data_IF_249267870662
#
_entry.id   IF_249267870662
#
_cell.length_a   1.000
_cell.length_b   1.000
_cell.length_c   1.000
_cell.angle_alpha   90.00
_cell.angle_beta   90.00
_cell.angle_gamma   90.00
#
_symmetry.space_group_name_H-M   'P 1'
#
loop_
_entity.id
_entity.type
_entity.pdbx_description
1 polymer ?
#
# COMPACT_ATOMS: atom_id res chain seq x y z
N UNK A 1 32.24 12.84 -9.63
CA UNK A 1 31.37 12.42 -8.85
C UNK A 1 30.81 12.77 -8.73
N UNK A 2 30.62 12.00 -8.78
CA UNK A 2 29.84 12.54 -8.27
C UNK A 2 28.91 12.40 -8.73
N UNK A 3 28.75 11.64 -8.36
CA UNK A 3 27.46 11.85 -8.62
C UNK A 3 26.91 12.03 -8.65
N UNK A 4 27.17 12.42 -8.52
CA UNK A 4 26.41 13.20 -8.61
C UNK A 4 25.21 13.57 -8.39
N UNK A 5 25.07 13.82 -8.30
CA UNK A 5 23.90 14.80 -8.30
C UNK A 5 22.95 13.41 -8.65
N UNK A 6 23.27 13.08 -8.80
CA UNK A 6 21.73 11.64 -8.85
C UNK A 6 21.37 11.20 -7.56
N UNK A 7 21.83 12.16 -6.72
CA UNK A 7 20.88 11.55 -5.52
C UNK A 7 19.66 11.93 -5.39
N UNK A 8 18.73 10.07 -5.99
CA UNK A 8 17.74 9.87 -5.85
C UNK A 8 17.42 9.13 -4.06
N UNK A 9 16.26 10.43 -3.73
CA UNK A 9 16.03 10.49 -2.79
C UNK A 9 15.05 9.43 -2.51
N UNK A 10 15.46 8.86 -1.44
CA UNK A 10 14.25 7.35 -1.11
C UNK A 10 13.11 7.86 -0.45
N UNK A 11 12.23 7.04 -1.47
CA UNK A 11 10.69 7.24 -0.51
C UNK A 11 10.73 6.52 0.63
N UNK A 12 10.06 7.48 1.08
CA UNK A 12 9.78 6.84 2.69
C UNK A 12 8.43 6.28 2.85
N UNK A 13 8.79 4.79 2.78
CA UNK A 13 7.65 3.78 3.40
C UNK A 13 7.24 3.61 4.58
N UNK A 14 5.77 3.55 5.12
CA UNK A 14 4.90 2.93 5.38
C UNK A 14 5.61 1.65 6.01
N UNK A 15 5.59 1.51 7.26
CA UNK A 15 6.40 -0.39 7.52
C UNK A 15 5.46 -1.25 7.07
N UNK A 16 4.29 -1.19 6.48
CA UNK A 16 3.37 -2.06 6.21
C UNK A 16 4.20 -2.22 4.75
N UNK A 17 4.41 -1.22 4.02
CA UNK A 17 4.50 -1.44 2.59
C UNK A 17 5.82 -2.23 1.78
N UNK A 18 5.54 -3.60 0.91
CA UNK A 18 6.08 -4.02 0.22
C UNK A 18 6.59 -3.75 -0.99
N UNK A 19 6.50 -2.85 -1.46
CA UNK A 19 7.05 -2.41 -2.63
C UNK A 19 8.41 -2.11 -2.29
N UNK A 20 9.31 -2.75 -3.65
CA UNK A 20 10.72 -2.27 -3.60
C UNK A 20 10.97 -0.57 -3.88
N UNK A 21 12.15 0.29 -3.23
CA UNK A 21 12.70 1.37 -3.71
C UNK A 21 12.84 1.65 -4.85
N UNK A 22 13.49 0.67 -5.98
CA UNK A 22 13.12 0.72 -7.48
C UNK A 22 11.98 0.94 -7.87
N UNK A 23 11.05 0.02 -7.63
CA UNK A 23 9.78 0.19 -8.06
C UNK A 23 9.39 1.99 -7.96
N UNK A 24 9.59 2.41 -6.98
CA UNK A 24 9.15 3.59 -6.19
C UNK A 24 9.92 4.78 -7.08
N UNK A 25 11.23 4.21 -7.50
CA UNK A 25 11.72 5.49 -8.20
C UNK A 25 11.33 5.47 -9.60
N UNK A 26 11.21 3.72 -9.79
CA UNK A 26 10.27 4.17 -11.27
C UNK A 26 9.20 4.83 -11.39
N UNK A 27 8.26 4.54 -10.80
CA UNK A 27 6.85 4.80 -10.30
C UNK A 27 6.91 6.34 -10.65
N UNK A 28 7.66 7.18 -9.37
CA UNK A 28 8.16 8.73 -9.31
C UNK A 28 8.62 9.23 -10.71
N UNK A 29 9.47 8.44 -11.67
CA UNK A 29 9.88 9.04 -13.34
C UNK A 29 8.70 8.82 -14.04
N UNK A 30 7.93 8.06 -14.08
CA UNK A 30 6.64 7.39 -15.01
C UNK A 30 5.57 8.56 -14.60
N UNK A 31 5.52 8.61 -13.36
CA UNK A 31 3.36 8.50 -13.51
C UNK A 31 3.98 9.97 -12.15
N UNK A 32 4.98 10.69 -12.03
CA UNK A 32 4.89 11.18 -10.66
C UNK A 32 4.95 11.28 -9.38
N UNK A 33 4.42 9.69 -8.99
CA UNK A 33 3.73 9.63 -7.61
C UNK A 33 4.32 7.98 -7.46
N UNK A 34 4.38 7.65 -6.24
CA UNK A 34 4.86 6.14 -5.59
C UNK A 34 3.60 5.60 -4.85
N UNK A 35 3.11 4.67 -5.12
CA UNK A 35 2.55 3.88 -4.48
C UNK A 35 2.88 2.73 -3.71
N UNK A 36 2.11 2.77 -2.39
CA UNK A 36 2.54 1.84 -1.50
C UNK A 36 1.82 0.78 -1.27
N UNK A 37 1.76 -0.82 -1.44
CA UNK A 37 0.79 -1.74 -1.53
C UNK A 37 1.44 -2.18 -0.28
N UNK A 38 0.45 -3.13 0.58
CA UNK A 38 1.06 -3.85 1.55
C UNK A 38 0.85 -5.55 0.85
N UNK A 39 1.09 -5.90 1.61
CA UNK A 39 1.18 -7.98 1.13
C UNK A 39 -0.40 -7.73 1.18
N UNK A 40 -1.22 -8.86 0.74
CA UNK A 40 -1.78 -9.23 0.24
C UNK A 40 -2.19 -10.17 1.58
N UNK A 41 -3.64 -9.99 1.94
CA UNK A 41 -4.27 -10.74 3.62
C UNK A 41 -5.22 -11.49 2.93
N UNK A 42 -5.23 -12.60 3.11
CA UNK A 42 -6.39 -13.86 2.45
C UNK A 42 -6.70 -14.17 3.15
N UNK A 43 -8.32 -14.75 3.40
CA UNK A 43 -8.94 -16.14 3.88
C UNK A 43 -9.85 -16.53 2.81
N UNK A 44 -11.10 -17.27 3.38
CA UNK A 44 -11.79 -18.18 2.65
C UNK A 44 -12.77 -17.48 1.91
N UNK A 45 -12.35 -16.75 0.36
CA UNK A 45 -13.21 -16.13 -0.70
C UNK A 45 -12.97 -14.51 -0.33
N UNK A 46 -12.06 -14.35 0.35
CA UNK A 46 -11.54 -12.50 -0.06
C UNK A 46 -9.99 -12.70 -0.15
N UNK A 47 -9.47 -11.19 0.04
CA UNK A 47 -8.69 -10.83 -0.06
C UNK A 47 -8.17 -9.14 -0.26
N UNK A 48 -7.44 -8.80 1.16
CA UNK A 48 -7.87 -7.71 1.49
C UNK A 48 -6.12 -6.76 0.80
N UNK A 49 -5.96 -5.72 0.42
CA UNK A 49 -4.42 -4.45 0.02
C UNK A 49 -4.93 -3.53 0.78
N UNK A 50 -3.57 -2.58 1.33
CA UNK A 50 -4.08 -1.67 1.70
C UNK A 50 -2.97 -1.00 0.70
N UNK A 51 -3.42 0.60 0.15
CA UNK A 51 -2.48 1.71 -0.55
C UNK A 51 -2.64 2.66 0.11
N UNK A 52 -1.39 3.72 -0.28
CA UNK A 52 -1.54 4.47 0.35
C UNK A 52 -0.03 5.37 -1.27
N UNK A 53 -0.33 6.72 -1.12
CA UNK A 53 0.60 7.14 -2.28
C UNK A 53 1.62 8.47 -1.90
N UNK A 54 2.76 8.44 -1.96
CA UNK A 54 3.46 9.45 -2.23
C UNK A 54 4.30 10.16 -3.73
N UNK A 55 4.12 11.21 -3.44
CA UNK A 55 3.71 12.47 -4.15
C UNK A 55 5.91 12.46 -4.81
N UNK A 56 6.13 13.14 -5.95
CA UNK A 56 7.37 13.23 -6.22
C UNK A 56 8.23 14.02 -5.54
N UNK A 57 7.53 14.25 -4.30
CA UNK A 57 8.84 15.01 -3.40
C UNK A 57 8.96 14.42 -2.24
N UNK A 58 8.37 13.10 -2.30
CA UNK A 58 8.45 12.28 -1.30
C UNK A 58 7.96 12.46 -0.23
N UNK A 59 6.50 13.16 -0.43
CA UNK A 59 5.57 13.85 0.87
C UNK A 59 4.26 13.05 0.53
N UNK A 60 3.19 12.63 1.69
CA UNK A 60 2.20 12.17 1.04
C UNK A 60 1.37 12.70 0.81
N UNK A 61 0.14 12.06 -0.44
CA UNK A 61 0.23 12.78 -1.18
C UNK A 61 -1.72 13.09 -0.59
N UNK A 62 -2.30 14.28 -1.01
CA UNK A 62 -3.84 14.18 -0.56
C UNK A 62 -4.94 12.92 -0.89
N UNK A 63 -4.44 11.75 -1.37
CA UNK A 63 -4.95 10.84 -1.76
C UNK A 63 -4.89 10.15 -0.41
N UNK A 64 -5.87 10.01 0.46
CA UNK A 64 -6.58 8.76 1.58
C UNK A 64 -6.29 7.69 1.19
N UNK A 65 -5.48 6.97 2.02
CA UNK A 65 -4.95 5.47 1.93
C UNK A 65 -6.05 4.26 1.73
N UNK A 66 -6.17 3.81 1.15
CA UNK A 66 -7.15 3.01 0.72
C UNK A 66 -7.31 1.65 1.25
N UNK A 67 -8.53 0.53 1.21
CA UNK A 67 -8.44 -0.64 1.40
C UNK A 67 -9.10 -1.15 0.41
N UNK A 68 -8.11 -2.16 -0.54
CA UNK A 68 -8.97 -2.74 -1.93
C UNK A 68 -9.35 -4.12 -1.29
N UNK A 69 -11.04 -4.19 -1.36
CA UNK A 69 -11.12 -5.89 -0.91
C UNK A 69 -12.00 -6.37 -2.31
N UNK A 70 -11.35 -7.64 -2.24
CA UNK A 70 -11.90 -8.17 -3.49
C UNK A 70 -12.79 -9.78 -2.71
N UNK A 71 -13.67 -10.21 -3.26
CA UNK A 71 -13.82 -11.12 -2.99
C UNK A 71 -14.87 -12.15 -3.96
N UNK A 72 -14.46 -13.36 -3.95
CA UNK A 72 -14.72 -14.51 -4.90
C UNK A 72 -16.79 -14.94 -4.47
N UNK A 73 -18.01 -13.85 -4.87
CA UNK A 73 -19.02 -14.63 -4.87
C UNK A 73 -19.64 -14.21 -3.06
N UNK A 74 -20.56 -15.11 -3.26
CA UNK A 74 -20.69 -15.22 -1.61
C UNK A 74 -19.72 -15.68 -0.14
N UNK A 75 -20.12 -14.81 0.49
CA UNK A 75 -19.17 -15.47 1.76
C UNK A 75 -19.79 -16.10 3.00
N UNK A 76 -19.22 -17.59 3.57
CA UNK A 76 -19.78 -17.96 4.34
C UNK A 76 -19.96 -17.15 5.51
N UNK A 77 -20.77 -17.39 6.76
CA UNK A 77 -20.98 -16.42 7.77
C UNK A 77 -18.96 -16.46 8.80
N UNK A 78 -18.81 -17.42 8.70
CA UNK A 78 -17.48 -17.66 9.18
C UNK A 78 -16.26 -16.29 8.41
N UNK A 79 -16.50 -17.06 7.11
CA UNK A 79 -15.64 -15.86 5.76
C UNK A 79 -16.00 -14.44 6.35
N UNK A 80 -17.13 -14.22 6.44
CA UNK A 80 -17.43 -12.71 6.59
C UNK A 80 -16.72 -12.07 7.96
N UNK A 81 -17.30 -12.92 9.15
CA UNK A 81 -16.26 -12.77 10.55
C UNK A 81 -14.78 -12.20 10.20
N UNK A 82 -14.42 -13.46 9.84
CA UNK A 82 -12.79 -12.91 9.06
C UNK A 82 -12.30 -11.84 8.55
N UNK A 83 -13.08 -11.74 7.72
CA UNK A 83 -12.81 -10.60 6.70
C UNK A 83 -13.35 -9.37 7.53
N UNK A 84 -14.22 -9.08 8.22
CA UNK A 84 -14.54 -7.86 9.43
C UNK A 84 -12.97 -7.64 10.12
N UNK A 85 -12.85 -8.64 11.03
CA UNK A 85 -11.63 -8.57 12.11
C UNK A 85 -10.30 -8.52 11.00
N UNK A 86 -10.19 -8.90 9.97
CA UNK A 86 -9.14 -7.94 8.98
C UNK A 86 -8.84 -6.99 8.89
N UNK A 87 -10.26 -6.24 8.16
CA UNK A 87 -10.49 -5.11 7.81
C UNK A 87 -10.62 -4.03 9.29
N UNK A 88 -10.45 -4.66 10.44
CA UNK A 88 -10.76 -3.36 11.35
C UNK A 88 -9.10 -3.43 11.59
N UNK A 89 -8.31 -4.67 11.67
CA UNK A 89 -6.67 -4.69 11.94
C UNK A 89 -5.84 -3.66 11.03
N UNK A 90 -6.37 -3.57 9.94
CA UNK A 90 -5.80 -2.85 8.56
C UNK A 90 -5.86 -1.62 8.82
N UNK A 91 -7.36 -1.54 9.40
CA UNK A 91 -7.86 -0.19 9.94
C UNK A 91 -6.71 0.67 10.45
N UNK A 92 -7.02 -0.16 12.09
CA UNK A 92 -6.04 0.18 12.92
C UNK A 92 -4.42 0.34 12.53
N UNK A 93 -3.66 -0.34 11.53
CA UNK A 93 -2.77 -0.05 11.30
C UNK A 93 -1.97 0.61 10.42
N UNK A 94 -3.37 1.47 9.66
CA UNK A 94 -3.22 2.61 8.82
C UNK A 94 -3.24 3.65 8.78
N UNK A 95 -4.04 3.63 10.44
CA UNK A 95 -4.31 4.74 11.26
C UNK A 95 -2.88 5.00 12.82
N UNK A 96 -2.40 4.13 12.67
CA UNK A 96 -1.53 4.06 14.04
C UNK A 96 -0.62 5.44 13.76
#
# INVERSE_FOLDING_TARGET
>A
MTASGTTVTAVTCPAWCNVSQTTHQRELHWEGRAVHWSDARTGEGWEIRHAAATDADGQTTDIEPQVYVTTNGGLTLAGAEALALTLLATYEEATD
#
